data_IF_526264038325
#
_entry.id   IF_526264038325
#
_cell.length_a   1.000
_cell.length_b   1.000
_cell.length_c   1.000
_cell.angle_alpha   90.00
_cell.angle_beta   90.00
_cell.angle_gamma   90.00
#
_symmetry.space_group_name_H-M   'P 1'
#
loop_
_entity.id
_entity.type
_entity.pdbx_description
1 polymer ?
#
# COMPACT_ATOMS: atom_id res chain seq x y z
N UNK A 1 10.68 -9.13 -3.02
CA UNK A 1 11.87 -9.66 -2.76
C UNK A 1 12.29 -10.84 -3.67
N UNK A 2 13.73 -9.94 -4.40
CA UNK A 2 14.36 -10.96 -5.56
C UNK A 2 14.94 -12.13 -4.82
N UNK A 3 14.79 -12.91 -4.30
CA UNK A 3 15.49 -14.20 -4.18
C UNK A 3 16.31 -15.28 -5.17
N UNK A 4 17.62 -15.70 -5.15
CA UNK A 4 17.71 -16.38 -6.62
C UNK A 4 17.46 -17.89 -6.28
N UNK A 5 16.69 -18.23 -5.45
CA UNK A 5 16.15 -19.47 -4.81
C UNK A 5 14.63 -19.46 -5.82
N UNK A 6 13.84 -18.61 -6.23
CA UNK A 6 12.38 -18.50 -6.68
C UNK A 6 12.65 -17.00 -7.57
N UNK A 7 13.02 -17.44 -9.07
CA UNK A 7 12.84 -16.51 -10.19
C UNK A 7 11.06 -15.93 -10.40
N UNK A 8 10.31 -16.58 -10.00
CA UNK A 8 9.09 -16.42 -9.92
C UNK A 8 8.13 -16.09 -8.68
N UNK A 9 8.84 -15.55 -7.56
CA UNK A 9 8.33 -15.61 -6.39
C UNK A 9 8.91 -13.91 -6.11
N UNK A 10 9.27 -13.58 -6.64
CA UNK A 10 9.60 -11.84 -6.49
C UNK A 10 8.89 -11.32 -5.87
N UNK A 11 7.43 -11.63 -5.99
CA UNK A 11 6.17 -10.54 -5.59
C UNK A 11 5.41 -11.54 -4.42
N UNK A 12 6.14 -12.18 -3.76
CA UNK A 12 5.39 -12.96 -2.97
C UNK A 12 5.37 -12.61 -1.75
N UNK A 13 4.47 -12.36 -1.00
CA UNK A 13 4.21 -11.28 0.32
C UNK A 13 4.33 -12.27 1.47
N UNK A 14 4.01 -13.81 1.37
CA UNK A 14 3.80 -14.39 2.31
C UNK A 14 5.10 -15.17 2.87
N UNK A 15 6.33 -14.90 2.08
CA UNK A 15 7.32 -15.20 2.64
C UNK A 15 8.22 -13.89 3.43
N UNK A 16 7.84 -12.58 3.38
CA UNK A 16 8.26 -11.75 3.67
C UNK A 16 8.84 -12.25 5.48
N UNK A 17 8.06 -12.78 5.91
CA UNK A 17 8.32 -13.35 7.21
C UNK A 17 9.60 -13.67 8.12
N UNK A 18 9.46 -14.53 6.95
CA UNK A 18 10.40 -15.90 7.01
C UNK A 18 12.05 -14.41 6.74
N UNK A 19 12.28 -13.68 5.69
CA UNK A 19 12.97 -13.22 5.17
C UNK A 19 13.60 -12.52 5.91
N UNK A 20 12.69 -11.95 6.68
CA UNK A 20 13.07 -10.54 7.74
C UNK A 20 13.43 -11.25 8.97
N UNK A 21 12.91 -11.89 9.31
CA UNK A 21 13.16 -13.14 10.76
C UNK A 21 14.40 -13.92 10.53
N UNK A 22 14.97 -14.18 9.20
CA UNK A 22 16.36 -14.96 8.65
C UNK A 22 17.67 -13.92 8.68
N UNK A 23 17.09 -12.25 8.38
CA UNK A 23 17.58 -11.23 8.00
C UNK A 23 18.00 -11.39 6.66
N UNK A 24 17.48 -12.10 5.70
CA UNK A 24 18.08 -12.67 4.43
C UNK A 24 16.69 -11.90 2.98
N UNK A 25 17.53 -11.24 2.18
CA UNK A 25 18.56 -10.64 2.13
C UNK A 25 18.99 -9.47 2.82
N UNK A 26 18.19 -8.71 3.43
CA UNK A 26 18.04 -7.85 4.64
C UNK A 26 17.26 -8.01 5.51
N UNK A 27 17.15 -7.41 6.69
CA UNK A 27 15.99 -6.91 7.45
C UNK A 27 15.29 -6.11 7.17
N UNK A 28 14.26 -6.11 7.16
CA UNK A 28 13.47 -4.70 6.92
C UNK A 28 13.31 -3.45 8.00
N UNK A 29 13.42 -2.46 7.98
CA UNK A 29 13.08 -1.21 8.88
C UNK A 29 11.97 -0.98 9.18
N UNK A 30 11.41 -0.31 7.66
CA UNK A 30 10.07 -0.11 7.43
C UNK A 30 8.70 -1.02 6.44
N UNK A 31 7.64 -1.27 7.30
CA UNK A 31 6.70 -1.21 6.16
C UNK A 31 5.64 -0.60 6.02
N UNK A 32 5.20 -0.75 4.61
CA UNK A 32 3.83 0.17 4.42
C UNK A 32 2.98 -0.39 3.93
N UNK A 33 1.70 -1.05 4.24
CA UNK A 33 0.26 -1.68 3.91
C UNK A 33 -0.77 -1.19 3.38
N UNK A 34 -1.05 -1.16 2.30
CA UNK A 34 -2.37 -0.64 1.86
C UNK A 34 -3.45 -1.47 1.07
N UNK A 35 -4.23 -1.32 1.81
CA UNK A 35 -5.76 -2.33 1.55
C UNK A 35 -5.50 -3.61 2.00
N UNK A 36 -3.93 -4.12 2.83
CA UNK A 36 -3.71 -5.14 2.84
C UNK A 36 -4.04 -6.04 3.75
N UNK A 37 -4.04 -6.78 5.02
CA UNK A 37 -4.34 -7.39 6.11
C UNK A 37 -3.60 -8.78 5.97
N UNK A 38 -2.20 -9.16 6.14
CA UNK A 38 -1.51 -10.17 5.87
C UNK A 38 -1.64 -11.21 7.00
N UNK A 39 -1.89 -10.51 8.35
CA UNK A 39 -2.45 -11.44 9.61
C UNK A 39 -3.22 -12.52 9.07
N UNK A 40 -4.60 -12.02 8.62
CA UNK A 40 -5.44 -12.57 8.73
C UNK A 40 -5.39 -13.56 6.98
N UNK A 41 -4.82 -12.73 6.08
CA UNK A 41 -4.98 -13.10 5.07
C UNK A 41 -3.74 -14.48 4.19
N UNK A 42 -2.92 -14.29 5.27
CA UNK A 42 -2.08 -15.38 4.63
C UNK A 42 -1.87 -16.88 5.57
N UNK A 43 -1.02 -17.87 5.16
CA UNK A 43 -1.04 -18.55 5.95
C UNK A 43 -0.27 -18.73 6.88
N UNK A 44 -1.01 -19.01 8.52
CA UNK A 44 0.48 -19.25 9.89
C UNK A 44 0.38 -17.53 9.71
N UNK A 45 -0.74 -17.02 11.04
CA UNK A 45 -0.73 -15.69 11.23
C UNK A 45 0.16 -15.12 11.87
N UNK A 46 0.71 -16.81 12.73
CA UNK A 46 2.09 -15.81 14.10
C UNK A 46 3.32 -15.72 13.44
N UNK A 47 4.03 -15.85 12.31
CA UNK A 47 5.14 -15.45 11.89
C UNK A 47 4.80 -14.12 11.27
N UNK A 48 3.91 -13.71 10.74
CA UNK A 48 3.23 -12.21 11.14
C UNK A 48 3.09 -11.45 12.12
N UNK A 49 3.03 -11.82 13.23
CA UNK A 49 2.75 -11.05 14.60
C UNK A 49 4.25 -10.99 15.03
N UNK A 50 4.87 -12.18 14.77
CA UNK A 50 6.23 -11.74 15.50
C UNK A 50 7.26 -10.38 14.33
N UNK A 51 7.21 -11.42 13.11
CA UNK A 51 7.98 -9.92 12.33
C UNK A 51 7.36 -9.09 12.29
N UNK A 52 6.44 -8.48 12.90
CA UNK A 52 5.83 -7.24 12.85
C UNK A 52 6.43 -6.31 13.96
N UNK A 53 6.92 -7.19 15.19
CA UNK A 53 7.14 -6.80 16.39
C UNK A 53 8.36 -5.50 16.25
N UNK A 54 9.16 -6.06 14.92
CA UNK A 54 10.29 -5.10 15.01
C UNK A 54 10.58 -4.13 14.17
N UNK A 55 9.68 -4.26 13.01
CA UNK A 55 9.77 -3.52 12.06
C UNK A 55 8.62 -1.93 12.27
N UNK A 56 8.81 -1.40 11.59
CA UNK A 56 8.14 -0.05 11.95
C UNK A 56 6.96 -0.02 10.46
N UNK A 57 6.00 -0.16 11.50
CA UNK A 57 4.51 -0.45 10.16
C UNK A 57 3.80 0.63 9.91
N UNK A 58 3.37 1.05 9.25
CA UNK A 58 2.37 2.04 8.40
C UNK A 58 1.26 1.21 7.80
N UNK A 59 0.10 1.07 8.44
CA UNK A 59 -1.41 0.48 8.00
C UNK A 59 -2.28 1.49 7.13
N UNK A 60 -2.21 1.57 6.14
CA UNK A 60 -3.09 2.74 5.40
C UNK A 60 -4.76 1.58 4.52
N UNK A 61 -5.60 1.72 5.47
CA UNK A 61 -6.52 1.08 4.92
C UNK A 61 -7.92 2.26 5.48
N UNK A 62 -9.19 1.81 5.17
CA UNK A 62 -10.79 2.53 5.41
C UNK A 62 -11.44 2.00 6.75
N UNK A 63 -10.77 0.87 6.96
CA UNK A 63 -11.57 0.12 8.12
C UNK A 63 -10.35 -0.83 9.48
N UNK A 64 -10.47 -0.44 10.35
CA UNK A 64 -9.46 -1.31 11.50
C UNK A 64 -8.88 -3.16 10.91
N UNK A 65 -8.10 -3.12 10.98
CA UNK A 65 -7.70 -4.53 10.26
C UNK A 65 -6.97 -5.11 11.55
N UNK A 66 -7.26 -6.30 11.64
CA UNK A 66 -6.04 -7.54 12.71
C UNK A 66 -4.24 -6.51 12.64
N UNK A 67 -4.03 -6.24 10.61
CA UNK A 67 -2.76 -5.70 10.93
C UNK A 67 -2.44 -4.63 11.63
N UNK A 68 -3.47 -3.82 11.64
CA UNK A 68 -3.59 -2.36 12.13
C UNK A 68 -3.30 -2.66 13.39
N UNK A 69 -3.47 -3.60 14.02
CA UNK A 69 -3.22 -3.73 15.62
C UNK A 69 -1.63 -3.67 15.93
N UNK A 70 -0.89 -3.84 15.45
CA UNK A 70 0.34 -3.79 15.19
C UNK A 70 1.25 -2.64 14.58
N UNK A 71 0.14 -1.93 13.99
CA UNK A 71 0.96 -0.57 13.02
C UNK A 71 1.39 0.10 14.50
N UNK A 72 2.54 1.19 13.82
CA UNK A 72 3.20 1.93 14.79
C UNK A 72 2.15 3.44 13.96
N UNK A 73 1.82 3.35 12.70
CA UNK A 73 0.90 4.63 12.24
C UNK A 73 -0.13 4.13 11.03
N UNK A 74 -1.81 4.59 11.85
CA UNK A 74 -2.70 3.94 11.11
C UNK A 74 -3.11 5.17 10.13
N UNK A 75 -3.21 5.21 8.73
CA UNK A 75 -3.46 6.46 8.13
C UNK A 75 -4.94 5.79 7.75
N UNK A 76 -5.73 6.76 7.61
CA UNK A 76 -7.22 6.29 7.22
C UNK A 76 -7.23 6.61 5.82
N UNK A 77 -7.61 5.91 5.16
CA UNK A 77 -8.20 5.40 3.50
C UNK A 77 -9.19 6.02 2.82
N UNK A 78 -9.83 6.45 2.21
CA UNK A 78 -11.01 6.82 1.35
C UNK A 78 -11.44 5.37 1.11
N UNK A 79 -12.80 5.38 1.01
CA UNK A 79 -14.00 4.38 0.21
C UNK A 79 -13.68 4.51 -0.83
N UNK A 80 -14.27 3.08 -1.56
CA UNK A 80 -14.05 3.15 -3.20
C UNK A 80 -15.05 4.49 -3.88
N UNK A 81 -15.98 4.84 -2.82
CA UNK A 81 -17.77 5.20 -3.53
C UNK A 81 -16.22 7.01 -3.16
N UNK A 82 -15.62 7.51 -2.74
CA UNK A 82 -15.09 8.62 -2.37
C UNK A 82 -14.05 9.44 -3.08
N UNK A 83 -13.22 8.26 -3.28
CA UNK A 83 -12.27 8.36 -4.47
C UNK A 83 -12.00 8.43 -5.80
N UNK A 84 -10.86 9.13 -6.49
CA UNK A 84 -10.10 8.71 -7.69
C UNK A 84 -9.49 7.67 -8.04
N UNK A 85 -9.77 6.63 -9.16
CA UNK A 85 -8.74 5.78 -9.04
C UNK A 85 -9.05 5.26 -10.88
N UNK A 86 -7.83 4.70 -11.19
CA UNK A 86 -8.24 3.72 -12.19
C UNK A 86 -8.48 2.71 -11.96
N UNK A 87 -9.76 1.63 -13.07
CA UNK A 87 -9.41 0.52 -12.83
C UNK A 87 -9.11 -0.34 -13.89
N UNK A 88 -7.51 -0.91 -13.67
CA UNK A 88 -6.69 -1.52 -14.68
C UNK A 88 -7.59 -2.83 -15.04
N UNK A 89 -7.45 -3.50 -16.58
CA UNK A 89 -7.72 -4.15 -16.84
C UNK A 89 -7.62 -5.74 -16.86
N UNK A 90 -8.23 -6.78 -16.48
CA UNK A 90 -7.30 -7.91 -16.45
C UNK A 90 -6.66 -8.28 -17.48
N UNK A 91 -5.34 -8.99 -18.27
CA UNK A 91 -4.88 -9.26 -19.50
C UNK A 91 -5.83 -10.34 -20.04
N UNK A 92 -6.39 -11.23 -19.16
CA UNK A 92 -7.37 -12.21 -20.13
C UNK A 92 -9.01 -11.51 -20.59
N UNK A 93 -8.94 -10.37 -20.96
CA UNK A 93 -10.58 -9.68 -21.24
C UNK A 93 -9.79 -9.52 -22.79
N UNK A 94 -10.61 -10.47 -23.62
CA UNK A 94 -10.28 -10.15 -25.07
C UNK A 94 -10.48 -8.93 -26.15
N UNK A 95 -10.25 -7.64 -25.12
CA UNK A 95 -10.79 -6.66 -25.89
C UNK A 95 -9.93 -5.41 -24.94
N UNK A 96 -9.28 -4.35 -25.15
CA UNK A 96 -8.81 -3.24 -24.26
C UNK A 96 -9.87 -2.47 -23.79
N UNK A 97 -10.18 -2.38 -22.59
CA UNK A 97 -10.81 -1.66 -21.92
C UNK A 97 -10.19 -1.17 -20.55
N UNK A 98 -10.27 -0.34 -20.27
CA UNK A 98 -9.63 1.28 -19.35
C UNK A 98 -11.05 1.44 -18.77
N UNK A 99 -11.34 1.91 -17.23
CA UNK A 99 -12.02 2.53 -16.70
C UNK A 99 -11.49 3.35 -15.79
N UNK A 100 -12.27 4.35 -15.69
CA UNK A 100 -11.87 5.31 -14.10
C UNK A 100 -13.65 4.88 -12.53
N UNK A 101 -13.13 5.48 -11.87
CA UNK A 101 -13.34 5.31 -10.78
C UNK A 101 -13.64 6.95 -10.67
N UNK A 102 -14.71 7.58 -10.42
CA UNK A 102 -15.45 8.64 -9.76
C UNK A 102 -15.68 8.67 -8.50
N UNK A 103 -15.09 10.03 -8.02
CA UNK A 103 -16.05 9.69 -6.11
C UNK A 103 -18.05 10.06 -6.44
N UNK A 104 -18.22 9.46 -5.80
CA UNK A 104 -19.70 9.32 -5.69
C UNK A 104 -20.62 10.06 -4.59
N UNK A 105 -19.68 10.15 -3.93
CA UNK A 105 -19.78 11.50 -2.54
C UNK A 105 -18.11 11.71 -2.35
N UNK A 106 -18.40 13.02 -1.54
CA UNK A 106 -17.68 13.39 -0.91
C UNK A 106 -16.93 12.63 0.32
N UNK A 107 -15.34 12.55 0.75
CA UNK A 107 -15.35 11.78 1.81
C UNK A 107 -15.74 12.59 2.85
N UNK A 108 -16.47 11.72 4.29
CA UNK A 108 -16.87 11.43 4.67
C UNK A 108 -16.13 11.78 6.37
N UNK A 109 -15.15 11.80 6.34
CA UNK A 109 -14.51 11.77 7.63
C UNK A 109 -13.11 12.13 7.27
N UNK A 110 -11.35 12.33 7.98
CA UNK A 110 -10.54 13.45 7.85
C UNK A 110 -9.66 12.23 7.44
N UNK A 111 -10.29 11.23 6.22
CA UNK A 111 -9.71 10.57 5.27
C UNK A 111 -8.50 10.86 4.14
N UNK A 112 -8.07 10.49 3.70
CA UNK A 112 -7.13 10.35 2.30
C UNK A 112 -6.78 9.29 1.53
N UNK A 113 -7.27 9.72 -0.01
CA UNK A 113 -6.61 8.32 -0.62
C UNK A 113 -5.48 8.19 -0.45
N UNK A 114 -4.90 7.01 -0.69
CA UNK A 114 -3.67 6.37 -0.67
C UNK A 114 -2.17 7.07 -1.43
N UNK A 115 -2.63 7.23 -3.10
CA UNK A 115 -2.52 8.53 -3.43
C UNK A 115 -2.05 9.85 -3.36
N UNK A 116 -3.17 10.47 -3.00
CA UNK A 116 -2.95 11.76 -2.21
C UNK A 116 -2.20 11.66 -0.90
N UNK A 117 -2.15 10.41 0.06
CA UNK A 117 -0.77 10.13 1.11
C UNK A 117 0.20 10.64 0.36
N UNK A 118 0.92 9.53 -0.47
CA UNK A 118 1.65 9.15 -1.26
C UNK A 118 2.64 11.02 -1.60
N UNK A 119 1.79 11.54 -2.53
CA UNK A 119 1.74 12.60 -3.16
C UNK A 119 1.71 13.77 -2.13
N UNK A 120 1.87 13.98 -0.67
CA UNK A 120 1.74 14.73 0.32
C UNK A 120 3.35 14.29 0.94
N UNK A 121 3.87 12.97 1.16
CA UNK A 121 4.82 12.19 1.85
C UNK A 121 5.74 12.92 0.56
N UNK A 122 5.66 12.80 -0.97
CA UNK A 122 6.03 13.16 -1.33
C UNK A 122 6.98 14.35 -1.68
N UNK A 123 5.91 15.39 -1.60
CA UNK A 123 5.89 17.09 -1.53
C UNK A 123 7.05 17.63 -0.22
N UNK A 124 7.05 16.66 1.05
CA UNK A 124 7.94 16.52 2.11
C UNK A 124 9.41 16.10 2.01
N UNK A 125 9.73 15.60 1.31
CA UNK A 125 10.86 14.85 0.81
C UNK A 125 11.94 16.02 -0.05
N UNK A 126 12.80 16.11 0.65
CA UNK A 126 13.43 17.47 0.16
C UNK A 126 14.25 16.88 -1.58
N UNK A 127 14.43 18.15 -2.19
CA UNK A 127 15.16 17.91 -3.31
C UNK A 127 14.09 17.72 -4.72
N UNK A 128 14.30 17.32 -5.59
CA UNK A 128 13.67 17.23 -6.92
C UNK A 128 12.62 16.44 -7.09
N UNK A 129 12.68 15.30 -5.77
CA UNK A 129 11.20 14.55 -5.56
C UNK A 129 10.36 15.57 -5.40
N UNK A 130 10.13 16.78 -4.63
CA UNK A 130 9.11 17.68 -3.96
C UNK A 130 9.41 18.59 -4.69
N UNK A 131 9.54 19.23 -5.80
CA UNK A 131 9.35 19.53 -6.98
C UNK A 131 8.38 19.23 -7.83
N UNK A 132 8.34 18.15 -8.09
CA UNK A 132 8.07 16.96 -9.23
C UNK A 132 6.36 17.41 -8.54
N UNK A 133 6.02 16.80 -6.88
CA UNK A 133 4.97 16.15 -6.46
C UNK A 133 4.33 17.49 -5.84
N UNK A 134 4.84 18.37 -6.11
CA UNK A 134 4.68 20.22 -5.80
C UNK A 134 3.93 20.40 -7.44
N UNK A 135 4.02 20.03 -8.18
CA UNK A 135 3.37 20.31 -9.49
C UNK A 135 2.49 19.23 -9.88
N UNK A 136 2.25 18.13 -9.26
CA UNK A 136 1.08 16.85 -9.43
C UNK A 136 0.45 17.22 -8.86
N UNK A 137 0.65 17.96 -7.20
CA UNK A 137 -0.63 18.42 -6.42
C UNK A 137 -1.59 17.67 -5.70
N UNK A 138 -2.29 16.11 -6.44
CA UNK A 138 -3.28 15.68 -5.83
C UNK A 138 -3.66 14.19 -6.95
N UNK A 139 -3.60 13.47 -6.59
CA UNK A 139 -4.28 12.13 -7.97
C UNK A 139 -5.49 12.66 -8.88
N UNK A 140 -6.25 13.59 -8.77
CA UNK A 140 -7.07 14.07 -9.37
C UNK A 140 -6.93 14.74 -10.75
N UNK A 141 -5.93 15.40 -10.50
CA UNK A 141 -4.76 15.84 -11.74
C UNK A 141 -3.82 14.60 -12.63
N UNK A 142 -3.60 14.01 -11.55
CA UNK A 142 -2.93 12.56 -12.51
C UNK A 142 -4.18 12.06 -13.31
N UNK A 143 -5.49 11.66 -12.85
CA UNK A 143 -6.58 11.11 -13.50
C UNK A 143 -7.62 11.75 -14.46
N UNK A 144 -7.19 13.54 -14.88
CA UNK A 144 -8.21 14.31 -15.14
C UNK A 144 -7.30 14.80 -16.81
#
# INVERSE_FOLDING_TARGET
>A
MKTKEGPLWSNQIQGIPDYHMEGKPYKLDTLVFYLTNPIFSTPDCTRWEQALQDIFVIETSPFPSETSYFADIVVPDTTYLERWQDTPTYPNKGWPQTGLRVPAVAPIHDCKTFGDTLIELGKRIDGPMSAYYEQVGNVENILH
#
